data_IF_636787774882
#
_entry.id   IF_636787774882
#
_cell.length_a   1.000
_cell.length_b   1.000
_cell.length_c   1.000
_cell.angle_alpha   90.00
_cell.angle_beta   90.00
_cell.angle_gamma   90.00
#
_symmetry.space_group_name_H-M   'P 1'
#
loop_
_entity.id
_entity.type
_entity.pdbx_description
1 polymer ?
#
# COMPACT_ATOMS: atom_id res chain seq x y z
N UNK A 1 -24.07 46.17 -30.57
CA UNK A 1 -24.22 44.96 -29.15
C UNK A 1 -24.07 45.75 -27.69
N UNK A 2 -25.07 45.49 -27.34
CA UNK A 2 -24.69 46.51 -25.84
C UNK A 2 -23.65 45.78 -25.20
N UNK A 3 -22.58 46.98 -24.62
CA UNK A 3 -21.16 46.25 -24.35
C UNK A 3 -21.77 45.52 -22.58
N UNK A 4 -23.26 45.44 -22.09
CA UNK A 4 -23.11 44.60 -20.73
C UNK A 4 -23.64 43.45 -21.68
N UNK A 5 -24.30 43.25 -22.74
CA UNK A 5 -24.42 41.61 -23.30
C UNK A 5 -22.89 40.95 -23.82
N UNK A 6 -22.02 42.52 -24.30
CA UNK A 6 -20.72 41.70 -24.82
C UNK A 6 -19.73 41.05 -23.17
N UNK A 7 -20.32 41.88 -22.20
CA UNK A 7 -19.64 41.24 -21.12
C UNK A 7 -19.97 39.97 -20.66
N UNK A 8 -21.31 39.97 -20.88
CA UNK A 8 -21.96 38.51 -19.95
C UNK A 8 -21.31 37.25 -21.08
N UNK A 9 -21.27 37.88 -22.37
CA UNK A 9 -20.94 36.70 -23.30
C UNK A 9 -19.73 36.59 -22.98
N UNK A 10 -18.60 37.24 -22.68
CA UNK A 10 -17.18 36.76 -22.30
C UNK A 10 -16.58 36.21 -21.19
N UNK A 11 -18.19 36.67 -20.16
CA UNK A 11 -17.72 35.88 -18.49
C UNK A 11 -18.32 34.00 -19.02
N UNK A 12 -19.36 33.97 -19.84
CA UNK A 12 -19.78 32.40 -19.92
C UNK A 12 -18.79 32.14 -21.36
N UNK A 13 -17.87 32.57 -21.85
CA UNK A 13 -16.76 31.85 -22.85
C UNK A 13 -15.81 31.87 -21.92
N UNK A 14 -15.35 32.36 -20.72
CA UNK A 14 -13.88 32.23 -20.00
C UNK A 14 -14.76 31.10 -18.89
N UNK A 15 -15.39 31.31 -18.76
CA UNK A 15 -16.36 29.94 -17.70
C UNK A 15 -15.83 28.77 -18.75
N UNK A 16 -16.46 28.67 -19.75
CA UNK A 16 -16.91 27.56 -20.07
C UNK A 16 -15.32 26.90 -20.76
N UNK A 17 -14.39 27.67 -21.26
CA UNK A 17 -12.27 27.89 -20.81
C UNK A 17 -12.19 26.80 -20.02
N UNK A 18 -12.54 27.53 -19.03
CA UNK A 18 -11.80 26.94 -17.19
C UNK A 18 -12.31 25.57 -17.41
N UNK A 19 -13.80 25.51 -17.34
CA UNK A 19 -14.43 24.23 -17.41
C UNK A 19 -13.92 23.15 -18.36
N UNK A 20 -13.55 23.81 -19.49
CA UNK A 20 -12.82 22.80 -20.17
C UNK A 20 -11.27 22.59 -19.74
N UNK A 21 -10.38 23.25 -19.48
CA UNK A 21 -9.34 22.65 -18.94
C UNK A 21 -9.19 22.22 -17.63
N UNK A 22 -9.85 21.84 -16.54
CA UNK A 22 -10.74 21.31 -15.49
C UNK A 22 -10.21 19.99 -16.38
N UNK A 23 -11.81 19.76 -17.20
CA UNK A 23 -12.06 18.28 -17.68
C UNK A 23 -10.53 17.43 -18.52
N UNK A 24 -9.99 18.34 -19.21
CA UNK A 24 -8.92 17.94 -19.67
C UNK A 24 -7.66 17.50 -18.51
N UNK A 25 -7.56 18.28 -17.65
CA UNK A 25 -6.57 18.27 -16.49
C UNK A 25 -6.97 16.86 -15.81
N UNK A 26 -7.94 16.43 -15.30
CA UNK A 26 -8.92 15.35 -14.69
C UNK A 26 -9.16 14.09 -15.46
N UNK A 27 -9.02 14.40 -17.22
CA UNK A 27 -9.15 13.22 -17.95
C UNK A 27 -7.59 12.19 -17.63
N UNK A 28 -6.47 13.93 -18.24
CA UNK A 28 -4.85 13.33 -18.13
C UNK A 28 -4.70 12.27 -16.86
N UNK A 29 -5.02 13.10 -15.65
CA UNK A 29 -4.83 12.64 -13.88
C UNK A 29 -5.23 11.23 -14.26
N UNK A 30 -6.65 11.20 -14.71
CA UNK A 30 -7.20 9.26 -14.83
C UNK A 30 -6.32 8.30 -15.23
N UNK A 31 -5.86 8.45 -16.44
CA UNK A 31 -5.24 8.22 -17.69
C UNK A 31 -3.60 7.86 -16.84
N UNK A 32 -3.01 8.70 -15.99
CA UNK A 32 -1.44 8.50 -15.37
C UNK A 32 -1.94 7.23 -14.25
N UNK A 33 -2.85 7.38 -13.28
CA UNK A 33 -3.29 6.60 -12.60
C UNK A 33 -3.16 4.96 -12.99
N UNK A 34 -4.32 5.07 -14.36
CA UNK A 34 -4.55 3.53 -14.85
C UNK A 34 -2.74 3.34 -15.21
N UNK A 35 -2.02 3.74 -16.01
CA UNK A 35 -0.88 3.72 -16.64
C UNK A 35 0.28 3.35 -15.52
N UNK A 36 -0.06 4.06 -14.04
CA UNK A 36 0.78 3.87 -13.04
C UNK A 36 0.60 1.97 -12.56
N UNK A 37 -0.69 1.98 -12.40
CA UNK A 37 -1.21 0.41 -11.62
C UNK A 37 -0.52 -0.69 -13.07
N UNK A 38 -0.61 -0.07 -13.99
CA UNK A 38 -0.57 -1.22 -15.14
C UNK A 38 1.35 -1.29 -14.88
N UNK A 39 2.14 -0.58 -15.47
CA UNK A 39 3.64 -0.84 -14.82
C UNK A 39 4.12 -1.29 -13.45
N UNK A 40 3.48 -1.14 -12.68
CA UNK A 40 3.16 -1.47 -11.49
C UNK A 40 3.22 -3.07 -11.06
N UNK A 41 2.10 -3.25 -11.69
CA UNK A 41 1.44 -5.01 -12.42
C UNK A 41 2.17 -5.56 -12.86
N UNK A 42 2.66 -5.01 -14.04
CA UNK A 42 3.80 -5.59 -15.19
C UNK A 42 5.21 -5.48 -14.30
N UNK A 43 5.63 -5.11 -13.60
CA UNK A 43 7.23 -4.91 -12.40
C UNK A 43 7.78 -3.60 -13.27
N UNK A 44 7.10 -3.25 -14.40
CA UNK A 44 8.15 -2.08 -15.15
C UNK A 44 8.75 -0.95 -14.13
N UNK A 45 9.82 -1.79 -13.67
CA UNK A 45 10.38 -0.54 -12.34
C UNK A 45 10.83 0.97 -13.02
N UNK A 46 11.29 0.72 -14.21
CA UNK A 46 11.29 2.46 -14.85
C UNK A 46 10.76 3.07 -15.90
N UNK A 47 9.68 1.91 -16.08
CA UNK A 47 8.33 3.45 -16.60
C UNK A 47 7.53 3.71 -15.47
N UNK A 48 7.68 2.96 -13.84
CA UNK A 48 6.88 3.59 -12.93
C UNK A 48 7.53 4.41 -12.05
N UNK A 49 9.02 4.35 -12.31
CA UNK A 49 9.81 5.60 -11.72
C UNK A 49 9.98 7.10 -12.84
N UNK A 50 9.69 6.66 -13.44
CA UNK A 50 9.29 7.66 -14.61
C UNK A 50 8.04 8.54 -14.27
N UNK A 51 7.08 7.75 -14.52
CA UNK A 51 5.99 8.42 -14.38
C UNK A 51 5.89 9.31 -13.02
N UNK A 52 6.38 8.87 -11.81
CA UNK A 52 6.64 9.26 -10.50
C UNK A 52 7.19 10.20 -9.96
N UNK A 53 8.39 10.53 -11.22
CA UNK A 53 9.02 11.75 -11.39
C UNK A 53 8.60 12.40 -12.15
N UNK A 54 7.64 12.53 -13.22
CA UNK A 54 7.34 13.41 -13.95
C UNK A 54 5.54 13.99 -13.59
N UNK A 55 5.26 13.06 -13.05
CA UNK A 55 4.24 13.59 -12.31
C UNK A 55 4.00 13.77 -11.04
N UNK A 56 3.07 14.57 -10.38
CA UNK A 56 3.01 14.52 -8.68
C UNK A 56 1.94 13.35 -8.62
N UNK A 57 2.66 12.54 -8.67
CA UNK A 57 1.48 11.25 -8.22
C UNK A 57 1.71 11.12 -6.87
N UNK A 58 0.09 10.86 -6.57
CA UNK A 58 -0.66 10.59 -4.95
C UNK A 58 -0.04 8.52 -4.95
N UNK A 59 1.29 8.31 -4.07
CA UNK A 59 1.53 6.63 -4.34
C UNK A 59 0.37 5.93 -3.27
N UNK A 60 -0.33 6.66 -2.66
CA UNK A 60 -1.66 6.29 -1.79
C UNK A 60 -2.76 6.09 -2.05
N UNK A 61 -3.04 6.22 -3.44
CA UNK A 61 -3.84 6.48 -4.44
C UNK A 61 -4.69 5.03 -4.35
N UNK A 62 -6.01 5.06 -4.02
CA UNK A 62 -6.52 3.62 -3.95
C UNK A 62 -7.12 3.41 -5.40
N UNK A 63 -6.72 1.92 -5.76
CA UNK A 63 -7.00 1.63 -7.28
C UNK A 63 -7.88 0.82 -7.07
N UNK A 64 -8.46 0.30 -8.53
CA UNK A 64 -10.25 -0.28 -8.53
C UNK A 64 -10.20 -1.55 -7.23
N UNK A 65 -9.21 -2.30 -6.56
CA UNK A 65 -9.58 -3.51 -5.47
C UNK A 65 -9.14 -2.66 -4.15
N UNK A 66 -9.14 -1.39 -4.52
CA UNK A 66 -8.80 -0.36 -2.71
C UNK A 66 -7.51 -1.02 -2.55
N UNK A 67 -6.22 -1.28 -3.49
CA UNK A 67 -5.11 -1.25 -2.83
C UNK A 67 -4.26 -0.04 -3.30
N UNK A 68 -3.37 0.56 -2.64
CA UNK A 68 -2.30 0.98 -3.20
C UNK A 68 -1.30 0.34 -4.08
N UNK A 69 -0.62 0.82 -4.72
CA UNK A 69 0.54 0.40 -5.26
C UNK A 69 1.71 -0.18 -4.69
N UNK A 70 1.97 -0.10 -3.79
CA UNK A 70 3.05 -1.16 -2.27
C UNK A 70 2.21 -2.06 -2.25
N UNK A 71 0.95 -2.29 -1.82
CA UNK A 71 -0.11 -3.53 -2.07
C UNK A 71 -0.02 -3.93 -3.12
N UNK A 72 0.05 -4.10 -4.03
CA UNK A 72 0.04 -4.76 -5.27
C UNK A 72 1.51 -5.07 -5.67
N UNK A 73 2.67 -4.25 -4.74
CA UNK A 73 4.17 -4.77 -5.15
C UNK A 73 4.26 -5.75 -4.12
N UNK A 74 3.28 -5.72 -2.77
CA UNK A 74 3.61 -6.63 -1.59
C UNK A 74 2.74 -8.14 -2.53
N UNK A 75 1.72 -7.97 -2.55
CA UNK A 75 1.34 -9.31 -3.07
C UNK A 75 1.70 -9.91 -4.34
N UNK A 76 2.70 -9.27 -5.07
CA UNK A 76 3.18 -10.05 -6.11
C UNK A 76 4.39 -10.27 -5.84
N UNK A 77 4.79 -10.35 -4.58
CA UNK A 77 6.11 -10.52 -4.25
C UNK A 77 7.47 -9.35 -4.59
N UNK A 78 7.01 -8.52 -5.52
CA UNK A 78 8.01 -7.62 -6.41
C UNK A 78 8.84 -7.06 -5.37
N UNK A 79 9.78 -7.43 -4.38
CA UNK A 79 10.73 -6.74 -3.64
C UNK A 79 11.27 -5.30 -4.60
N UNK A 80 12.03 -5.15 -5.41
CA UNK A 80 12.33 -4.30 -6.46
C UNK A 80 11.11 -2.89 -6.83
N UNK A 81 9.99 -3.32 -6.96
CA UNK A 81 8.92 -2.20 -7.25
C UNK A 81 8.67 -1.85 -5.82
N UNK A 82 8.62 -2.95 -4.79
CA UNK A 82 8.08 -2.45 -3.15
C UNK A 82 9.30 -1.14 -2.76
N UNK A 83 10.84 -1.51 -2.63
CA UNK A 83 11.54 -0.48 -2.87
C UNK A 83 11.58 0.62 -3.21
N UNK A 84 11.25 0.58 -4.76
CA UNK A 84 10.87 2.01 -5.31
C UNK A 84 9.78 2.68 -4.79
N UNK A 85 8.68 2.17 -4.17
CA UNK A 85 7.75 3.11 -4.03
C UNK A 85 7.72 3.18 -2.76
N UNK A 86 8.56 2.57 -2.17
CA UNK A 86 8.79 3.25 -0.71
C UNK A 86 9.81 4.53 -1.10
N UNK A 87 10.82 4.19 -1.38
CA UNK A 87 12.00 5.04 -1.70
C UNK A 87 10.98 6.47 -2.09
N UNK A 88 10.11 6.47 -2.73
CA UNK A 88 9.36 7.67 -3.24
C UNK A 88 8.76 7.76 -2.28
N UNK A 89 8.62 7.33 -1.00
CA UNK A 89 7.33 7.53 0.03
C UNK A 89 5.89 7.37 -0.18
N UNK A 90 5.88 6.13 -0.49
CA UNK A 90 4.69 5.65 -0.38
C UNK A 90 4.64 5.13 1.13
N UNK A 91 2.92 5.58 1.48
CA UNK A 91 2.74 5.10 3.14
C UNK A 91 2.83 3.51 3.41
N UNK A 92 4.15 2.97 4.13
CA UNK A 92 4.04 1.66 4.40
C UNK A 92 2.58 1.09 5.06
N UNK A 93 2.30 1.99 6.14
CA UNK A 93 1.19 1.81 6.29
C UNK A 93 -0.61 1.72 5.93
N UNK A 94 -0.40 2.65 4.87
CA UNK A 94 -1.66 2.93 3.82
C UNK A 94 -2.76 1.65 3.75
N UNK A 95 -3.67 0.88 4.81
CA UNK A 95 -4.48 0.01 4.64
C UNK A 95 -4.96 -0.62 3.10
N UNK A 96 -5.46 -1.90 3.00
CA UNK A 96 -6.44 -1.86 1.82
C UNK A 96 -8.03 -2.09 2.12
N UNK A 97 -9.05 -1.84 1.48
CA UNK A 97 -10.36 -1.90 1.74
C UNK A 97 -10.71 -2.88 2.84
N UNK A 98 -9.94 -3.97 3.36
CA UNK A 98 -9.57 -5.24 4.22
C UNK A 98 -9.11 -4.41 5.33
N UNK A 99 -8.44 -2.95 5.61
CA UNK A 99 -7.90 -2.52 6.57
C UNK A 99 -6.75 -3.26 6.59
N UNK A 100 -6.22 -4.19 5.36
CA UNK A 100 -4.62 -4.86 5.71
C UNK A 100 -3.67 -3.74 4.86
N UNK A 101 -2.59 -3.48 5.66
CA UNK A 101 -1.57 -3.05 5.18
C UNK A 101 -0.60 -4.10 4.95
N UNK A 102 0.44 -3.37 4.07
CA UNK A 102 1.30 -3.96 3.51
C UNK A 102 2.15 -5.11 4.19
N UNK A 103 2.29 -4.99 5.23
CA UNK A 103 2.64 -5.70 6.25
C UNK A 103 1.95 -7.07 6.81
N UNK A 104 0.99 -6.93 6.96
CA UNK A 104 0.00 -8.06 6.85
C UNK A 104 -0.23 -9.10 5.70
N UNK A 105 -0.22 -7.86 4.41
CA UNK A 105 -0.01 -8.88 2.88
C UNK A 105 0.86 -9.72 2.73
N UNK A 106 2.06 -8.98 3.08
CA UNK A 106 3.32 -9.73 3.39
C UNK A 106 3.56 -10.76 3.99
N UNK A 107 2.98 -10.92 5.00
CA UNK A 107 2.61 -12.63 5.86
C UNK A 107 1.88 -13.48 4.87
N UNK A 108 0.73 -13.21 4.48
CA UNK A 108 -0.12 -14.06 4.10
C UNK A 108 0.27 -14.13 2.56
N UNK A 109 0.74 -14.13 1.82
CA UNK A 109 0.73 -14.41 0.36
C UNK A 109 1.93 -15.31 0.02
N UNK A 110 3.06 -14.70 0.59
CA UNK A 110 4.55 -15.37 0.10
C UNK A 110 5.55 -15.43 1.50
N UNK A 111 4.98 -14.76 2.70
CA UNK A 111 5.96 -15.19 3.80
C UNK A 111 7.30 -14.69 3.27
N UNK A 112 7.41 -14.00 2.79
CA UNK A 112 8.80 -13.44 2.64
C UNK A 112 9.89 -12.54 3.60
N UNK A 113 10.16 -13.01 4.24
CA UNK A 113 11.27 -12.38 5.36
C UNK A 113 11.91 -11.52 5.04
N UNK A 114 12.12 -11.22 3.90
CA UNK A 114 13.04 -9.94 3.02
C UNK A 114 12.32 -8.77 2.83
N UNK A 115 10.81 -9.03 2.60
CA UNK A 115 10.12 -8.35 2.19
C UNK A 115 9.65 -7.77 3.55
N UNK A 116 9.29 -8.66 4.37
CA UNK A 116 8.79 -8.24 6.07
C UNK A 116 9.80 -7.47 6.47
N UNK A 117 11.10 -7.65 6.46
CA UNK A 117 12.07 -6.94 7.22
C UNK A 117 12.54 -5.53 6.26
N UNK A 118 12.25 -5.31 4.88
CA UNK A 118 11.67 -4.19 3.89
C UNK A 118 11.07 -3.27 4.52
N UNK A 119 9.60 -3.87 4.55
CA UNK A 119 8.95 -3.19 5.25
C UNK A 119 8.62 -2.26 6.92
N UNK A 120 9.26 -3.08 7.57
CA UNK A 120 9.60 -2.84 8.99
C UNK A 120 10.97 -1.80 8.95
N UNK A 121 11.96 -1.95 8.10
CA UNK A 121 12.54 -0.30 7.97
C UNK A 121 12.58 0.92 7.20
N UNK A 122 11.25 0.35 6.83
CA UNK A 122 10.45 1.99 6.27
C UNK A 122 9.18 2.22 7.53
N UNK A 123 9.36 1.79 8.62
CA UNK A 123 8.25 2.15 9.78
C UNK A 123 6.87 1.50 9.46
N UNK A 124 6.69 0.23 9.20
CA UNK A 124 5.37 -0.81 9.55
C UNK A 124 5.06 -0.75 10.52
N UNK A 125 4.06 -0.23 11.07
CA UNK A 125 3.34 -0.74 12.23
C UNK A 125 2.78 -1.95 12.32
N UNK A 126 3.59 -2.90 13.26
CA UNK A 126 3.67 -4.13 13.44
C UNK A 126 2.51 -4.11 14.20
N UNK A 127 1.69 -3.57 14.81
CA UNK A 127 0.42 -3.26 15.43
C UNK A 127 -1.10 -3.23 14.96
N UNK A 128 -0.27 -2.51 13.65
CA UNK A 128 -1.60 -2.45 13.00
C UNK A 128 -2.83 -3.49 12.51
N UNK A 129 -3.80 -3.32 12.68
CA UNK A 129 -5.05 -4.48 12.81
C UNK A 129 -5.50 -4.23 11.29
N UNK A 130 -6.20 -5.51 10.62
CA UNK A 130 -7.53 -5.16 9.95
C UNK A 130 -8.53 -5.23 10.93
N UNK A 131 -9.52 -4.64 9.43
CA UNK A 131 -10.40 -5.00 9.68
C UNK A 131 -11.71 -6.04 10.93
N UNK A 132 -10.89 -7.12 10.46
CA UNK A 132 -10.85 -8.89 10.97
C UNK A 132 -10.25 -8.22 12.68
N UNK A 133 -9.88 -7.41 13.19
CA UNK A 133 -8.99 -7.49 14.22
C UNK A 133 -7.86 -8.21 13.92
N UNK A 134 -6.84 -8.94 13.13
CA UNK A 134 -5.68 -9.54 12.64
C UNK A 134 -4.74 -8.58 12.51
N UNK A 135 -3.59 -8.92 13.20
CA UNK A 135 -2.84 -8.15 12.38
C UNK A 135 -1.30 -8.95 11.72
N UNK A 136 -0.30 -8.33 11.86
CA UNK A 136 0.72 -9.24 10.62
C UNK A 136 1.15 -10.58 11.81
N UNK A 137 1.47 -10.19 12.97
CA UNK A 137 1.75 -11.13 14.27
C UNK A 137 0.40 -12.45 14.33
N UNK A 138 -0.86 -11.53 14.41
CA UNK A 138 -2.04 -13.39 14.58
C UNK A 138 -1.85 -13.80 13.45
N UNK A 139 -1.57 -13.24 11.66
CA UNK A 139 -1.40 -14.05 10.63
C UNK A 139 -0.40 -14.85 10.27
N UNK A 140 1.10 -14.34 11.13
CA UNK A 140 2.13 -15.13 11.22
C UNK A 140 2.19 -16.43 12.07
N UNK A 141 1.00 -16.70 13.24
CA UNK A 141 1.06 -17.48 13.98
C UNK A 141 -0.31 -18.39 13.70
N UNK A 142 -1.25 -18.18 12.88
CA UNK A 142 -2.11 -19.10 12.03
C UNK A 142 -1.69 -20.09 11.62
N UNK A 143 -0.48 -20.15 11.20
CA UNK A 143 0.51 -21.21 10.49
C UNK A 143 1.54 -21.59 10.89
N UNK A 144 1.37 -22.45 11.44
CA UNK A 144 3.53 -23.14 11.56
C UNK A 144 4.12 -23.51 11.00
N UNK A 145 4.17 -22.87 9.64
CA UNK A 145 4.99 -22.95 9.20
C UNK A 145 7.11 -22.39 9.45
N UNK A 146 7.94 -22.75 8.99
CA UNK A 146 9.19 -22.11 9.49
C UNK A 146 9.47 -20.91 9.42
N UNK A 147 9.04 -20.63 8.06
CA UNK A 147 9.48 -19.05 7.97
C UNK A 147 8.12 -18.25 8.07
N UNK A 148 6.71 -18.97 9.30
CA UNK A 148 6.21 -17.73 9.80
C UNK A 148 6.73 -17.81 11.30
N UNK A 149 7.40 -19.29 11.73
CA UNK A 149 7.73 -19.10 13.63
C UNK A 149 9.14 -17.63 13.47
N UNK A 150 9.92 -17.67 12.25
CA UNK A 150 10.91 -16.73 11.77
C UNK A 150 10.69 -15.45 11.42
N UNK A 151 9.47 -14.78 11.14
CA UNK A 151 8.69 -14.10 10.59
C UNK A 151 8.13 -13.55 12.41
N UNK A 152 7.41 -14.62 12.94
CA UNK A 152 6.96 -14.37 14.51
C UNK A 152 7.75 -13.85 15.58
N UNK A 153 9.44 -14.48 15.44
CA UNK A 153 10.38 -13.92 15.97
C UNK A 153 10.96 -12.37 15.72
N UNK A 154 10.55 -12.30 14.30
CA UNK A 154 11.04 -10.48 14.15
C UNK A 154 9.68 -9.84 14.72
N UNK A 155 8.90 -10.19 14.64
CA UNK A 155 7.92 -9.66 15.36
C UNK A 155 7.78 -9.22 16.58
N UNK A 156 8.23 -10.29 17.31
CA UNK A 156 8.53 -10.38 18.98
C UNK A 156 9.90 -9.64 19.49
N UNK A 157 10.88 -9.05 18.76
CA UNK A 157 12.03 -8.41 18.59
C UNK A 157 11.83 -7.13 18.28
N UNK A 158 10.49 -6.70 17.51
CA UNK A 158 10.06 -5.41 17.36
C UNK A 158 9.67 -4.87 18.33
N UNK A 159 8.54 -5.55 18.66
CA UNK A 159 7.72 -5.42 19.83
C UNK A 159 7.93 -6.29 21.65
N UNK A 160 8.76 -5.23 22.05
CA UNK A 160 8.83 -5.61 23.23
C UNK A 160 7.42 -5.69 25.00
N UNK A 161 6.29 -5.43 23.69
CA UNK A 161 5.81 -6.17 25.00
C UNK A 161 4.58 -7.13 24.77
N UNK A 162 5.03 -8.13 23.45
CA UNK A 162 3.82 -9.03 22.99
C UNK A 162 4.26 -10.44 24.44
N UNK A 163 5.71 -10.22 24.73
CA UNK A 163 5.43 -11.33 25.78
C UNK A 163 4.65 -12.32 26.65
N UNK A 164 3.56 -12.08 26.78
CA UNK A 164 2.54 -12.83 27.96
C UNK A 164 1.90 -13.51 26.60
N UNK A 165 1.22 -13.16 25.26
CA UNK A 165 1.10 -14.44 24.59
C UNK A 165 1.49 -15.45 24.43
N UNK A 166 2.78 -14.89 23.89
CA UNK A 166 3.53 -16.13 23.58
C UNK A 166 3.99 -17.27 24.41
N UNK A 167 3.82 -16.94 25.92
CA UNK A 167 4.41 -17.86 27.46
C UNK A 167 2.79 -18.47 26.78
N UNK A 168 1.88 -18.19 26.50
CA UNK A 168 0.85 -18.86 26.78
C UNK A 168 0.47 -20.12 25.87
N UNK A 169 0.86 -19.67 24.28
CA UNK A 169 1.17 -20.54 23.10
C UNK A 169 1.67 -21.64 23.33
N UNK A 170 3.02 -21.15 23.96
CA UNK A 170 4.15 -21.99 24.05
C UNK A 170 3.88 -22.90 25.45
N UNK A 171 3.61 -22.30 26.24
CA UNK A 171 2.99 -23.10 27.80
C UNK A 171 1.41 -24.28 26.85
N UNK A 172 0.73 -23.91 25.65
CA UNK A 172 -0.44 -24.54 25.66
C UNK A 172 0.04 -25.91 24.42
N UNK A 173 1.23 -25.65 23.45
CA UNK A 173 1.50 -26.38 22.92
C UNK A 173 2.45 -27.16 22.80
N UNK A 174 3.20 -26.91 24.33
CA UNK A 174 3.92 -28.06 25.12
C UNK A 174 3.00 -29.20 25.95
N UNK A 175 1.79 -29.17 25.87
CA UNK A 175 0.73 -29.83 26.48
C UNK A 175 0.19 -30.59 25.49
N UNK A 176 0.28 -30.61 24.32
CA UNK A 176 -0.15 -31.72 23.00
C UNK A 176 1.05 -32.89 22.68
N UNK A 177 2.18 -32.53 23.26
CA UNK A 177 3.09 -33.46 23.40
C UNK A 177 3.80 -34.37 24.40
N UNK A 178 3.33 -33.85 25.46
CA UNK A 178 3.40 -35.05 26.91
C UNK A 178 2.39 -36.04 26.64
#
# INVERSE_FOLDING_TARGET
MDGTIMKKLLILFSVFLFSLCLYSQTADESEVYKQLKDYVNKGNIKETENIIKKYNVDLNHYYDENYTLLAYAVTNDNMEMAKLLLKYKADVNAPSYEGMSALILSVIYHKNIEMVKLLLSYGADINQKCDLEGNALFYALDYYTKENIEIGKIFKFANKRLMLIYYIMDSMEMKKHL
#
